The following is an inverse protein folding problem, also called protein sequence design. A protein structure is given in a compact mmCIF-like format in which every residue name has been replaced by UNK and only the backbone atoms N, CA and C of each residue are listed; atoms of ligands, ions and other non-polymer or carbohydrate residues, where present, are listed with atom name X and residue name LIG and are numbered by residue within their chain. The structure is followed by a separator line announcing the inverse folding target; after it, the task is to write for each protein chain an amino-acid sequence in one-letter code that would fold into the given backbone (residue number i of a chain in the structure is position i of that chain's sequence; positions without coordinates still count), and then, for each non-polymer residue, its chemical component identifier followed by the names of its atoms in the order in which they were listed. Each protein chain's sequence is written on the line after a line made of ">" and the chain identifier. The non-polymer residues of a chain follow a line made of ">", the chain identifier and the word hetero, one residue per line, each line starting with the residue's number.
data_IF_666301384567
#
_entry.id   IF_666301384567
#
_cell.length_a   1.000
_cell.length_b   1.000
_cell.length_c   1.000
_cell.angle_alpha   90.00
_cell.angle_beta   90.00
_cell.angle_gamma   90.00
#
_symmetry.space_group_name_H-M   'P 1'
#
loop_
_entity.id
_entity.type
_entity.pdbx_description
1 polymer ?
#
# COMPACT_ATOMS: atom_id res chain seq x y z
N UNK A 1 -7.47 11.86 -0.20
CA UNK A 1 -7.12 10.93 1.12
C UNK A 1 -7.40 10.32 2.06
N UNK A 2 -7.36 10.56 2.97
CA UNK A 2 -7.44 10.16 4.75
C UNK A 2 -6.29 9.95 5.69
N UNK A 3 -6.58 10.31 6.75
CA UNK A 3 -6.06 10.16 7.67
C UNK A 3 -6.92 9.38 9.46
N UNK A 4 -5.58 9.60 9.84
CA UNK A 4 -6.43 8.72 11.74
C UNK A 4 -6.29 7.34 11.62
N UNK A 5 -6.62 6.95 12.95
CA UNK A 5 -6.50 5.35 13.20
C UNK A 5 -7.26 4.49 12.61
N UNK A 6 -6.74 3.73 11.45
CA UNK A 6 -7.42 2.48 10.91
C UNK A 6 -8.26 3.63 9.72
N UNK A 7 -7.49 4.25 9.19
CA UNK A 7 -8.04 4.73 8.03
C UNK A 7 -8.11 4.48 6.81
N UNK A 8 -9.57 4.30 6.41
CA UNK A 8 -9.88 3.35 5.04
C UNK A 8 -10.16 4.14 3.54
N UNK A 9 -9.55 3.68 2.91
CA UNK A 9 -9.56 4.58 1.47
C UNK A 9 -9.50 3.58 0.69
N UNK A 10 -10.64 3.77 -0.76
CA UNK A 10 -10.55 2.91 -1.52
C UNK A 10 -10.74 3.66 -2.95
N UNK A 11 -10.62 3.38 -3.94
CA UNK A 11 -10.88 3.92 -5.48
C UNK A 11 -10.51 2.67 -6.22
N UNK A 12 -11.34 2.71 -7.67
CA UNK A 12 -11.36 1.34 -9.01
C UNK A 12 -11.23 2.16 -9.93
N UNK A 13 -11.00 3.41 -9.80
CA UNK A 13 -10.70 4.19 -10.81
C UNK A 13 -9.54 4.04 -12.17
N UNK A 14 -9.56 4.28 -13.09
CA UNK A 14 -8.28 4.10 -14.32
C UNK A 14 -7.23 5.11 -13.87
N UNK A 15 -6.52 5.14 -13.83
CA UNK A 15 -5.37 5.84 -13.30
C UNK A 15 -5.22 6.24 -11.88
N UNK A 16 -6.20 5.77 -11.04
CA UNK A 16 -6.58 6.65 -9.82
C UNK A 16 -4.99 7.05 -8.55
N UNK A 17 -5.23 8.35 -8.13
CA UNK A 17 -3.83 8.66 -7.07
C UNK A 17 -4.65 9.10 -6.04
N UNK A 18 -4.03 8.20 -4.88
CA UNK A 18 -4.56 8.04 -3.44
C UNK A 18 -3.10 8.06 -2.98
N UNK A 19 -3.31 8.97 -1.05
CA UNK A 19 -2.64 8.93 -0.88
C UNK A 19 -3.42 9.12 0.70
N UNK A 20 -2.26 8.32 1.84
CA UNK A 20 -3.14 8.00 3.26
C UNK A 20 -2.06 8.72 4.49
N UNK A 21 -2.31 9.14 5.19
CA UNK A 21 -1.20 9.76 6.42
C UNK A 21 -1.73 8.82 7.75
N UNK A 22 -2.51 7.89 7.62
CA UNK A 22 -3.04 7.53 9.03
C UNK A 22 -2.16 6.28 9.35
N UNK A 23 -2.84 5.89 10.69
CA UNK A 23 -1.35 4.38 11.02
C UNK A 23 -2.77 3.55 11.24
N UNK A 24 -1.54 2.44 10.71
CA UNK A 24 -2.82 1.36 10.30
C UNK A 24 -3.85 1.61 9.24
N UNK A 25 -3.85 2.37 8.24
CA UNK A 25 -4.56 2.64 7.08
C UNK A 25 -5.20 0.85 5.67
N UNK A 26 -6.00 0.35 6.15
CA UNK A 26 -6.89 -0.09 4.83
C UNK A 26 -6.97 0.89 3.58
N UNK A 27 -6.05 0.53 2.56
CA UNK A 27 -6.15 0.61 1.48
C UNK A 27 -6.58 -0.02 0.14
N UNK A 28 -7.44 0.42 -0.53
CA UNK A 28 -7.97 -0.89 -1.67
C UNK A 28 -7.85 0.50 -3.16
N UNK A 29 -6.81 0.25 -3.98
CA UNK A 29 -6.97 1.20 -5.20
C UNK A 29 -6.67 -0.04 -6.41
N UNK A 30 -7.58 -0.82 -6.84
CA UNK A 30 -7.86 -1.51 -7.86
C UNK A 30 -7.94 -1.35 -8.97
N UNK A 31 -8.05 0.32 -9.53
CA UNK A 31 -7.73 0.44 -10.88
C UNK A 31 -6.39 0.34 -11.12
N UNK A 32 -6.65 0.34 -12.99
CA UNK A 32 -5.26 -0.10 -13.84
C UNK A 32 -4.82 0.86 -13.61
N UNK A 33 -3.32 1.29 -13.75
CA UNK A 33 -2.38 1.75 -13.17
C UNK A 33 -2.52 2.81 -12.01
N UNK A 34 -3.26 2.35 -11.04
CA UNK A 34 -2.91 3.26 -9.43
C UNK A 34 -1.95 3.33 -9.23
N UNK A 35 -1.86 4.42 -8.58
CA UNK A 35 -1.02 4.97 -7.50
C UNK A 35 -1.46 5.37 -6.32
N UNK A 36 -0.35 4.53 -5.18
CA UNK A 36 -0.46 5.21 -4.11
C UNK A 36 0.64 5.44 -2.72
N UNK A 37 0.23 6.45 -2.92
CA UNK A 37 1.04 7.81 -1.69
C UNK A 37 0.68 7.22 -0.15
N UNK A 38 1.68 6.73 0.25
CA UNK A 38 1.19 6.57 1.69
C UNK A 38 2.50 7.21 2.75
N UNK A 39 2.07 8.05 3.43
CA UNK A 39 2.97 8.48 4.43
C UNK A 39 3.09 8.68 6.17
N UNK A 40 1.84 7.25 6.22
CA UNK A 40 1.87 6.52 7.68
C UNK A 40 2.17 5.01 7.55
N UNK A 41 1.15 3.97 8.48
CA UNK A 41 1.56 2.74 8.25
C UNK A 41 -0.15 1.93 7.58
N UNK A 42 0.51 1.00 7.36
CA UNK A 42 -0.70 0.46 6.19
C UNK A 42 -0.47 -1.44 7.03
N UNK A 43 -1.90 -1.05 7.22
CA UNK A 43 -2.43 -2.94 7.79
C UNK A 43 -3.12 -4.02 6.66
N UNK A 44 -3.48 -2.90 5.67
CA UNK A 44 -3.48 -3.84 4.52
C UNK A 44 -3.64 -2.54 3.68
N UNK A 45 -2.75 -3.18 2.15
CA UNK A 45 -3.07 -2.37 0.69
C UNK A 45 -3.47 -3.67 -0.35
N UNK A 46 -4.05 -3.29 -0.93
CA UNK A 46 -4.42 -3.65 -2.70
C UNK A 46 -4.34 -2.70 -3.52
N UNK A 47 -3.67 -3.62 -4.66
CA UNK A 47 -3.31 -2.58 -5.78
C UNK A 47 -3.94 -3.56 -7.19
N UNK A 48 -4.44 -2.27 -7.81
CA UNK A 48 -4.64 -2.78 -9.27
C UNK A 48 -3.61 -3.33 -10.06
N UNK A 49 -4.22 -4.11 -11.24
CA UNK A 49 -2.96 -4.15 -12.63
C UNK A 49 -2.03 -3.20 -12.96
N UNK A 50 -0.45 -3.38 -13.11
CA UNK A 50 -0.10 -1.66 -13.47
C UNK A 50 0.01 -0.92 -12.41
N UNK A 51 -0.33 -1.00 -11.25
CA UNK A 51 -0.23 -0.13 -10.23
C UNK A 51 0.85 -0.28 -9.23
N UNK A 52 1.12 1.00 -8.23
CA UNK A 52 2.63 0.91 -7.67
C UNK A 52 1.60 1.49 -5.93
N UNK A 53 2.98 1.38 -5.41
CA UNK A 53 2.72 2.00 -3.53
C UNK A 53 3.81 2.37 -3.32
N UNK A 54 4.00 3.36 -2.48
CA UNK A 54 4.87 3.73 -1.55
C UNK A 54 4.57 3.78 -0.06
N UNK A 55 5.43 2.98 0.71
CA UNK A 55 4.82 3.28 1.85
C UNK A 55 5.85 2.99 2.92
N UNK A 56 6.34 3.70 4.11
CA UNK A 56 7.04 4.35 5.23
C UNK A 56 7.25 2.93 5.70
N UNK A 57 8.31 2.69 6.36
CA UNK A 57 8.52 1.73 7.51
C UNK A 57 9.60 1.90 8.17
N UNK A 58 10.00 1.56 9.57
CA UNK A 58 11.41 1.53 10.50
C UNK A 58 12.01 0.59 10.33
N UNK A 59 13.60 0.85 9.72
CA UNK A 59 14.19 -0.36 10.28
C UNK A 59 15.06 -0.44 11.10
N UNK A 60 14.68 0.27 12.68
CA UNK A 60 15.16 0.09 13.87
C UNK A 60 16.59 1.35 13.87
N UNK A 61 16.55 1.86 12.87
CA UNK A 61 17.76 3.15 12.86
C UNK A 61 16.41 4.67 12.64
N UNK A 62 15.61 4.17 11.56
CA UNK A 62 15.31 5.54 10.69
C UNK A 62 13.86 5.11 9.88
N UNK A 63 13.20 5.74 9.04
CA UNK A 63 12.23 5.93 8.47
C UNK A 63 13.07 5.38 7.18
N UNK A 64 12.24 4.44 6.52
CA UNK A 64 12.56 3.98 5.56
C UNK A 64 10.84 3.96 4.66
N UNK A 65 11.53 3.38 2.77
CA UNK A 65 10.07 3.85 2.29
C UNK A 65 9.96 2.01 1.59
N UNK A 66 9.18 1.28 1.84
CA UNK A 66 8.85 -0.23 0.76
C UNK A 66 8.31 0.25 -0.78
N UNK A 67 8.69 0.20 -1.51
CA UNK A 67 8.02 0.34 -2.99
C UNK A 67 7.01 -1.31 -3.14
N UNK A 68 6.19 -1.10 -3.81
CA UNK A 68 5.67 -2.07 -4.46
C UNK A 68 5.11 -1.70 -5.75
N UNK A 69 5.53 -2.28 -7.18
CA UNK A 69 5.03 -2.60 -8.63
C UNK A 69 4.28 -4.04 -8.56
N UNK A 70 3.05 -3.85 -9.16
CA UNK A 70 2.34 -4.80 -9.38
C UNK A 70 2.64 -5.93 -10.71
N UNK A 71 2.84 -6.76 -10.55
CA UNK A 71 3.52 -7.74 -11.96
C UNK A 71 5.54 -7.82 -11.61
N UNK A 72 6.03 -7.66 -10.41
CA UNK A 72 7.17 -7.27 -9.37
C UNK A 72 7.83 -8.32 -8.38
N UNK A 73 8.78 -8.68 -8.18
CA UNK A 73 8.78 -9.26 -7.04
C UNK A 73 7.42 -10.26 -6.11
N UNK A 74 6.80 -10.42 -7.24
CA UNK A 74 5.79 -11.58 -6.52
C UNK A 74 4.97 -10.16 -6.13
N UNK A 75 4.15 -9.31 -6.34
CA UNK A 75 3.14 -8.51 -5.95
C UNK A 75 2.12 -8.52 -7.08
N UNK A 76 0.78 -9.56 -7.15
CA UNK A 76 -0.10 -9.56 -7.51
C UNK A 76 -0.91 -8.94 -7.38
N UNK A 77 -2.15 -8.58 -8.90
CA UNK A 77 -2.92 -7.66 -8.54
C UNK A 77 -4.26 -7.80 -8.03
N UNK A 78 -4.72 -7.05 -7.15
CA UNK A 78 -6.10 -7.15 -6.37
C UNK A 78 -5.74 -8.43 -4.91
N UNK A 79 -4.25 -8.58 -4.63
CA UNK A 79 -3.99 -9.17 -3.78
C UNK A 79 -3.77 -8.62 -2.29
N UNK A 80 -4.10 -8.94 -1.05
CA UNK A 80 -3.43 -7.86 0.07
C UNK A 80 -2.39 -8.03 0.54
N UNK A 81 -1.62 -6.92 0.27
CA UNK A 81 -0.09 -7.01 1.05
C UNK A 81 0.32 -6.11 2.32
N UNK A 82 0.29 -6.82 3.40
CA UNK A 82 1.01 -5.66 4.76
C UNK A 82 2.94 -5.58 4.27
N UNK A 83 3.09 -4.35 5.03
CA UNK A 83 4.46 -4.21 5.01
C UNK A 83 5.19 -4.65 6.23
N UNK A 84 6.32 -5.45 6.38
CA UNK A 84 6.81 -6.16 7.99
C UNK A 84 7.93 -5.06 8.28
N UNK A 85 8.84 -5.72 9.11
CA UNK A 85 9.54 -5.22 9.59
C UNK A 85 10.93 -5.10 8.75
N UNK A 86 11.12 -5.91 7.85
CA UNK A 86 12.55 -6.06 6.94
C UNK A 86 11.77 -5.20 5.35
N UNK A 87 10.71 -4.17 5.42
CA UNK A 87 10.14 -3.33 4.65
C UNK A 87 9.70 -4.07 3.28
N UNK A 88 9.21 -5.28 3.34
CA UNK A 88 8.86 -6.14 2.11
C UNK A 88 7.28 -6.22 2.43
N UNK A 89 6.59 -6.11 1.26
CA UNK A 89 5.29 -6.44 1.49
C UNK A 89 4.88 -8.07 1.13
N UNK A 90 4.51 -8.36 2.15
CA UNK A 90 4.08 -10.00 2.58
C UNK A 90 2.54 -9.85 2.42
N UNK A 91 2.00 -11.34 1.53
CA UNK A 91 0.60 -11.16 1.36
C UNK A 91 -0.06 -11.96 2.70
N UNK A 92 -1.16 -10.81 2.78
CA UNK A 92 -2.35 -11.08 4.17
C UNK A 92 -2.85 -12.67 3.38
N UNK A 93 -2.53 -13.43 4.52
CA UNK A 93 -2.78 -14.66 4.50
C UNK A 93 -4.40 -14.84 5.49
N UNK A 94 -5.42 -15.63 4.81
CA UNK A 94 -7.33 -15.22 5.55
C UNK A 94 -7.00 -16.37 6.61
#
# INVERSE_FOLDING_TARGET
>A
GSSGYNARIGSSGYNARIGSSGYNARITATGNGSVVACAGSVERIVLGENGCASVPWHDGKRIRIAVAYVGENGIEANIPYYVNDEGQFVRVED
#
